data_IF_990440106319
#
_entry.id   IF_990440106319
#
_cell.length_a   1.000
_cell.length_b   1.000
_cell.length_c   1.000
_cell.angle_alpha   90.00
_cell.angle_beta   90.00
_cell.angle_gamma   90.00
#
_symmetry.space_group_name_H-M   'P 1'
#
loop_
_entity.id
_entity.type
_entity.pdbx_description
1 polymer ?
#
# COMPACT_ATOMS: atom_id res chain seq x y z
N UNK A 1 -2.49 -23.82 13.70
CA UNK A 1 -2.14 -22.62 14.14
C UNK A 1 -4.32 -22.64 14.25
N UNK A 2 -4.25 -21.84 15.38
CA UNK A 2 -6.15 -21.82 15.82
C UNK A 2 -6.48 -20.52 14.55
N UNK A 3 -7.74 -21.16 13.60
CA UNK A 3 -8.42 -20.43 12.92
C UNK A 3 -8.54 -19.24 13.06
N UNK A 4 -8.71 -18.63 14.24
CA UNK A 4 -8.96 -17.20 14.24
C UNK A 4 -7.33 -16.77 14.83
N UNK A 5 -6.27 -17.10 15.26
CA UNK A 5 -5.11 -16.33 14.99
C UNK A 5 -4.70 -16.51 13.58
N UNK A 6 -4.98 -17.05 12.70
CA UNK A 6 -4.90 -17.04 11.43
C UNK A 6 -5.86 -15.91 10.53
N UNK A 7 -6.92 -15.74 10.84
CA UNK A 7 -7.79 -14.85 9.85
C UNK A 7 -7.22 -13.11 10.95
N UNK A 8 -6.41 -13.32 11.99
CA UNK A 8 -5.90 -11.71 12.57
C UNK A 8 -4.69 -11.56 12.07
N UNK A 9 -4.04 -12.57 11.58
CA UNK A 9 -2.80 -12.57 10.80
C UNK A 9 -2.84 -11.62 9.55
N UNK A 10 -4.02 -12.55 8.57
CA UNK A 10 -4.25 -11.89 7.23
C UNK A 10 -4.67 -10.55 7.38
N UNK A 11 -5.39 -10.04 8.07
CA UNK A 11 -6.24 -9.09 8.64
C UNK A 11 -4.47 -8.07 8.90
N UNK A 12 -4.09 -8.28 9.94
CA UNK A 12 -3.05 -6.91 10.28
C UNK A 12 -2.29 -6.88 9.15
N UNK A 13 -2.26 -8.26 8.26
CA UNK A 13 -0.48 -7.82 7.19
C UNK A 13 -1.29 -7.62 5.94
N UNK A 14 -2.51 -7.22 5.94
CA UNK A 14 -3.33 -6.79 4.71
C UNK A 14 -3.44 -5.18 5.12
N UNK A 15 -4.31 -4.97 6.33
CA UNK A 15 -3.93 -3.39 7.28
C UNK A 15 -2.64 -2.40 6.93
N UNK A 16 -1.91 -3.23 7.53
CA UNK A 16 -0.53 -2.77 7.19
C UNK A 16 0.31 -2.27 6.15
N UNK A 17 0.16 -3.51 5.07
CA UNK A 17 0.40 -3.51 3.48
C UNK A 17 -0.63 -2.09 2.82
N UNK A 18 -1.74 -1.96 3.09
CA UNK A 18 -2.50 -0.73 2.38
C UNK A 18 -1.98 0.11 3.39
N UNK A 19 -2.29 0.20 4.57
CA UNK A 19 -1.76 1.59 4.89
C UNK A 19 0.05 2.30 4.70
N UNK A 20 0.96 1.57 4.31
CA UNK A 20 2.08 1.70 4.13
C UNK A 20 2.13 1.79 2.83
N UNK A 21 1.82 1.21 1.83
CA UNK A 21 1.21 1.70 0.32
C UNK A 21 0.40 3.19 -0.06
N UNK A 22 -0.32 3.08 0.86
CA UNK A 22 -1.15 5.03 0.78
C UNK A 22 -0.30 6.18 1.45
N UNK A 23 0.98 5.81 2.22
CA UNK A 23 1.41 6.78 2.61
C UNK A 23 2.29 6.65 1.54
N UNK A 24 3.14 5.66 1.04
CA UNK A 24 4.31 5.90 0.30
C UNK A 24 3.26 6.78 -0.61
N UNK A 25 2.63 6.13 -1.62
CA UNK A 25 1.67 7.01 -2.40
C UNK A 25 1.88 8.55 -2.26
N UNK A 26 1.40 8.86 -1.46
CA UNK A 26 1.00 10.49 -0.83
C UNK A 26 2.76 10.90 -1.25
N UNK A 27 3.66 10.67 -0.10
CA UNK A 27 4.30 10.71 -0.01
C UNK A 27 5.65 11.18 -1.46
N UNK A 28 5.35 9.97 -2.38
CA UNK A 28 5.65 10.29 -3.95
C UNK A 28 5.26 11.45 -4.56
N UNK A 29 3.86 11.17 -4.35
CA UNK A 29 3.24 12.34 -4.75
C UNK A 29 3.56 13.72 -4.96
N UNK A 30 3.47 13.55 -2.96
CA UNK A 30 4.08 15.43 -2.89
C UNK A 30 5.64 15.58 -3.34
N UNK A 31 6.56 14.51 -2.88
CA UNK A 31 7.91 14.51 -3.43
C UNK A 31 7.89 14.78 -4.83
N UNK A 32 7.28 14.26 -5.93
CA UNK A 32 7.42 14.82 -6.68
C UNK A 32 7.02 16.03 -7.53
N UNK A 33 5.89 16.58 -6.64
CA UNK A 33 5.01 18.05 -7.24
C UNK A 33 6.03 18.88 -6.39
N UNK A 34 6.99 18.47 -5.40
CA UNK A 34 8.08 19.69 -4.64
C UNK A 34 9.05 19.57 -5.84
N UNK A 35 9.53 18.24 -6.26
CA UNK A 35 10.70 18.21 -7.58
C UNK A 35 10.37 19.23 -8.49
N UNK A 36 9.32 19.31 -9.04
CA UNK A 36 8.72 19.88 -10.39
C UNK A 36 8.77 21.57 -9.70
N UNK A 37 8.24 22.01 -8.67
CA UNK A 37 8.07 23.19 -8.07
C UNK A 37 9.58 23.80 -8.41
N UNK A 38 10.69 23.03 -7.68
CA UNK A 38 12.08 23.43 -7.92
C UNK A 38 12.39 23.81 -9.09
N UNK A 39 12.14 22.41 -9.68
CA UNK A 39 13.00 22.29 -11.19
C UNK A 39 12.40 22.97 -12.10
N UNK A 40 11.05 23.28 -11.65
CA UNK A 40 10.28 24.10 -13.19
C UNK A 40 9.75 25.39 -12.95
N UNK A 41 9.30 25.50 -11.78
CA UNK A 41 8.81 26.51 -11.24
C UNK A 41 7.30 26.85 -11.22
N UNK A 42 6.88 25.32 -11.56
CA UNK A 42 5.67 24.95 -11.78
C UNK A 42 4.87 25.01 -10.19
N UNK A 43 3.41 25.77 -10.61
CA UNK A 43 2.54 25.63 -8.94
C UNK A 43 2.24 24.55 -8.64
N UNK A 44 2.66 24.50 -7.51
CA UNK A 44 2.01 23.10 -6.47
C UNK A 44 1.06 23.26 -5.84
N UNK A 45 -0.18 22.88 -6.95
CA UNK A 45 -1.03 22.58 -6.99
C UNK A 45 -1.43 21.15 -6.80
N UNK A 46 -1.96 20.75 -5.48
CA UNK A 46 -2.49 19.89 -4.75
C UNK A 46 -3.96 19.30 -5.35
N UNK A 47 -4.72 18.69 -6.20
CA UNK A 47 -5.95 18.29 -6.59
C UNK A 47 -6.15 17.15 -5.86
N UNK A 48 -7.32 17.37 -5.22
CA UNK A 48 -8.73 16.48 -4.34
C UNK A 48 -8.70 15.27 -5.41
N UNK A 49 -8.89 15.32 -6.42
CA UNK A 49 -9.62 14.03 -7.54
C UNK A 49 -7.63 13.54 -7.51
N UNK A 50 -6.75 13.80 -7.66
CA UNK A 50 -5.73 13.31 -7.80
C UNK A 50 -5.10 12.04 -6.18
N UNK A 51 -5.42 12.98 -5.34
CA UNK A 51 -5.26 12.23 -4.16
C UNK A 51 -6.19 11.09 -3.92
N UNK A 52 -7.34 11.24 -4.30
CA UNK A 52 -8.60 10.30 -4.50
C UNK A 52 -8.02 8.87 -4.55
N UNK A 53 -7.68 9.11 -6.34
CA UNK A 53 -7.29 8.41 -7.53
C UNK A 53 -5.87 7.32 -6.96
N UNK A 54 -4.94 8.34 -6.37
CA UNK A 54 -3.66 7.24 -6.08
C UNK A 54 -4.04 6.87 -4.46
N UNK A 55 -5.10 6.96 -4.09
CA UNK A 55 -5.59 6.35 -2.53
C UNK A 55 -6.50 5.08 -2.74
N UNK A 56 -7.47 5.36 -4.16
CA UNK A 56 -8.04 4.07 -4.65
C UNK A 56 -6.50 3.09 -5.01
N UNK A 57 -5.59 3.98 -5.95
CA UNK A 57 -4.41 2.64 -6.26
C UNK A 57 -4.15 2.06 -5.80
N UNK A 58 -3.34 2.91 -4.36
CA UNK A 58 -3.03 2.28 -3.43
C UNK A 58 -3.46 1.16 -2.54
N UNK A 59 -4.89 0.92 -2.60
CA UNK A 59 -5.80 0.51 -1.83
C UNK A 59 -5.83 -0.67 -2.53
N UNK A 60 -6.36 -1.54 -3.86
CA UNK A 60 -6.40 -2.13 -4.47
C UNK A 60 -4.37 -2.87 -4.94
N UNK A 61 -3.49 -2.01 -5.11
CA UNK A 61 -2.28 -2.81 -4.83
C UNK A 61 -2.33 -3.12 -3.37
N UNK A 62 -2.36 -2.68 -2.11
CA UNK A 62 -2.23 -3.35 -1.05
C UNK A 62 -2.92 -4.71 -0.86
N UNK A 63 -4.30 -4.43 -1.47
CA UNK A 63 -4.68 -5.61 -1.21
C UNK A 63 -4.12 -6.92 -1.65
N UNK A 64 -3.57 -6.66 -3.05
CA UNK A 64 -2.79 -7.49 -4.43
C UNK A 64 -1.60 -7.87 -3.46
N UNK A 65 -0.91 -6.84 -2.86
CA UNK A 65 0.70 -7.19 -2.31
C UNK A 65 0.27 -8.05 -1.40
N UNK A 66 -0.83 -7.74 -0.24
CA UNK A 66 -1.00 -8.61 1.05
C UNK A 66 -1.65 -9.51 1.05
N UNK A 67 -2.39 -10.11 -0.03
CA UNK A 67 -2.43 -11.60 -0.63
C UNK A 67 -2.03 -12.12 -1.02
N UNK A 68 -0.64 -11.70 -1.68
CA UNK A 68 0.48 -12.44 -2.09
C UNK A 68 1.54 -12.88 -1.07
N UNK A 69 2.03 -11.56 -0.29
CA UNK A 69 2.32 -11.97 0.86
C UNK A 69 2.19 -13.25 1.87
N UNK A 70 0.92 -13.17 1.83
CA UNK A 70 -0.30 -13.98 2.85
C UNK A 70 -0.15 -15.84 2.27
N UNK A 71 -0.06 -16.08 0.83
CA UNK A 71 -0.19 -16.69 -0.11
C UNK A 71 1.14 -17.41 0.26
N UNK A 72 2.88 -16.57 -0.12
CA UNK A 72 3.72 -17.18 0.15
C UNK A 72 4.24 -17.71 1.60
N UNK A 73 3.86 -16.81 2.66
CA UNK A 73 3.13 -17.69 4.07
C UNK A 73 2.83 -19.01 4.19
N UNK A 74 1.70 -19.06 3.53
CA UNK A 74 0.87 -20.20 3.69
C UNK A 74 1.55 -21.82 2.90
N UNK A 75 1.93 -21.13 1.45
CA UNK A 75 2.67 -21.98 1.31
C UNK A 75 4.13 -22.48 1.66
N UNK A 76 4.86 -21.59 2.10
CA UNK A 76 6.67 -22.20 3.16
C UNK A 76 5.78 -22.73 4.49
N UNK A 77 4.80 -22.58 5.05
CA UNK A 77 4.20 -23.30 6.49
C UNK A 77 3.71 -24.78 5.72
N UNK A 78 2.87 -24.71 4.87
CA UNK A 78 2.59 -26.07 4.29
C UNK A 78 3.72 -27.03 3.61
N UNK A 79 4.84 -26.45 3.51
CA UNK A 79 5.88 -26.93 3.13
C UNK A 79 6.97 -27.79 4.03
N UNK A 80 6.70 -27.06 5.43
CA UNK A 80 7.66 -27.51 6.77
C UNK A 80 6.99 -28.55 7.51
N UNK A 81 5.25 -28.69 6.85
CA UNK A 81 4.68 -29.84 7.76
C UNK A 81 4.78 -31.62 6.90
#
# INVERSE_FOLDING_TARGET
MSRKKWLFLLLYLLVSCVAILIIMALVTYVAVRFFYFIGYGTPFELFYIDILKYIEAAFYGGVVVGVGCWWIYYRHYNSRQ
#
